data_IF_515514200568
#
_entry.id   IF_515514200568
#
_cell.length_a   1.000
_cell.length_b   1.000
_cell.length_c   1.000
_cell.angle_alpha   90.00
_cell.angle_beta   90.00
_cell.angle_gamma   90.00
#
_symmetry.space_group_name_H-M   'P 1'
#
loop_
_entity.id
_entity.type
_entity.pdbx_description
1 polymer ?
#
# COMPACT_ATOMS: atom_id res chain seq x y z
N UNK A 1 -21.12 -1.25 -16.01
CA UNK A 1 -19.63 -1.39 -15.18
C UNK A 1 -20.28 -0.23 -13.56
N UNK A 2 -20.04 -1.03 -12.89
CA UNK A 2 -20.28 -0.58 -11.43
C UNK A 2 -18.84 0.10 -11.37
N UNK A 3 -19.38 1.32 -10.61
CA UNK A 3 -17.98 2.05 -10.00
C UNK A 3 -17.55 1.39 -9.14
N UNK A 4 -16.24 0.60 -8.69
CA UNK A 4 -15.99 0.43 -7.50
C UNK A 4 -15.70 1.48 -6.15
N UNK A 5 -16.37 1.55 -5.62
CA UNK A 5 -15.71 2.60 -3.94
C UNK A 5 -14.73 2.02 -3.42
N UNK A 6 -13.67 3.02 -3.09
CA UNK A 6 -12.40 2.57 -2.56
C UNK A 6 -13.24 2.74 -1.00
N UNK A 7 -13.87 3.43 -0.42
CA UNK A 7 -14.48 3.15 0.79
C UNK A 7 -15.18 2.22 1.18
N UNK A 8 -15.82 1.36 0.69
CA UNK A 8 -16.39 0.08 0.98
C UNK A 8 -15.88 -1.16 0.86
N UNK A 9 -14.35 -1.14 0.28
CA UNK A 9 -13.18 -1.98 0.13
C UNK A 9 -12.51 -2.26 1.22
N UNK A 10 -12.21 -3.62 1.70
CA UNK A 10 -11.75 -4.45 2.74
C UNK A 10 -10.32 -4.87 1.90
N UNK A 11 -9.72 -5.37 3.06
CA UNK A 11 -8.18 -6.12 2.93
C UNK A 11 -8.64 -7.41 2.19
N UNK A 12 -9.83 -7.84 2.42
CA UNK A 12 -10.77 -9.35 2.15
C UNK A 12 -10.91 -9.09 0.60
N UNK A 13 -11.29 -8.52 0.40
CA UNK A 13 -11.99 -7.88 -1.16
C UNK A 13 -10.96 -7.95 -2.33
N UNK A 14 -9.53 -7.55 -1.83
CA UNK A 14 -8.07 -6.99 -2.41
C UNK A 14 -7.29 -8.32 -2.91
N UNK A 15 -7.41 -8.80 -4.00
CA UNK A 15 -6.29 -9.68 -4.22
C UNK A 15 -4.81 -9.33 -4.25
N UNK A 16 -3.90 -10.13 -3.82
CA UNK A 16 -1.92 -9.74 -4.01
C UNK A 16 -2.13 -9.85 -4.88
N UNK A 17 -1.24 -9.54 -5.97
CA UNK A 17 -0.23 -9.92 -7.37
C UNK A 17 1.07 -10.49 -6.81
N UNK A 18 1.62 -10.51 -5.29
CA UNK A 18 2.68 -10.86 -4.84
C UNK A 18 2.52 -11.78 -3.65
N UNK A 19 3.05 -13.26 -3.23
CA UNK A 19 2.58 -14.03 -1.75
C UNK A 19 3.97 -13.86 -1.46
N UNK A 20 5.32 -13.11 -1.75
CA UNK A 20 6.47 -13.13 -1.08
C UNK A 20 6.40 -11.63 0.24
N UNK A 21 6.28 -12.27 1.34
CA UNK A 21 6.84 -10.81 2.69
C UNK A 21 8.52 -11.62 2.98
N UNK A 22 8.95 -10.33 3.08
CA UNK A 22 10.11 -10.64 3.72
C UNK A 22 9.70 -9.66 5.50
N UNK A 23 10.28 -10.83 6.28
CA UNK A 23 10.66 -10.87 8.12
C UNK A 23 10.96 -9.39 8.13
N UNK A 24 12.39 -9.24 7.49
CA UNK A 24 12.59 -7.79 7.55
C UNK A 24 11.79 -6.37 7.50
N UNK A 25 10.97 -6.56 6.39
CA UNK A 25 10.28 -5.72 5.96
C UNK A 25 8.99 -5.50 6.38
N UNK A 26 8.87 -6.51 7.25
CA UNK A 26 7.43 -6.72 7.86
C UNK A 26 8.37 -5.73 9.38
N UNK A 27 9.74 -6.05 10.29
CA UNK A 27 10.27 -5.33 11.24
C UNK A 27 10.26 -3.81 10.98
N UNK A 28 10.57 -3.53 10.12
CA UNK A 28 10.46 -1.90 9.24
C UNK A 28 9.34 -1.61 9.85
N UNK A 29 8.06 -2.09 8.95
CA UNK A 29 6.76 -1.44 9.51
C UNK A 29 6.39 -1.43 10.85
N UNK A 30 6.34 -2.34 11.32
CA UNK A 30 6.49 -2.25 13.27
C UNK A 30 6.83 -0.79 13.86
N UNK A 31 8.17 -0.24 13.43
CA UNK A 31 8.88 0.73 13.93
C UNK A 31 7.94 2.32 13.66
N UNK A 32 7.19 2.00 12.89
CA UNK A 32 6.03 3.42 12.44
C UNK A 32 4.51 3.20 12.42
N UNK A 33 3.84 1.77 11.83
CA UNK A 33 3.03 1.53 11.89
C UNK A 33 2.40 1.68 13.37
N UNK A 34 1.26 2.03 13.74
CA UNK A 34 0.60 2.08 14.68
C UNK A 34 -1.19 2.22 14.58
N UNK A 35 -1.96 0.99 14.65
CA UNK A 35 -3.07 0.99 14.39
C UNK A 35 -3.84 2.33 15.16
N UNK A 36 -3.81 2.45 15.95
CA UNK A 36 -4.51 3.68 16.52
C UNK A 36 -4.46 5.03 16.09
N UNK A 37 -3.27 5.20 15.18
CA UNK A 37 -2.86 6.30 14.14
C UNK A 37 -2.30 6.26 13.13
N UNK A 38 -3.57 6.15 12.01
CA UNK A 38 -2.94 6.03 10.50
C UNK A 38 -2.18 7.50 10.33
N UNK A 39 -1.71 8.32 10.14
CA UNK A 39 -1.69 9.73 9.75
C UNK A 39 -0.47 9.16 9.23
N UNK A 40 0.27 8.32 9.45
CA UNK A 40 1.62 8.21 8.59
C UNK A 40 1.60 6.74 7.82
N UNK A 41 0.16 6.47 7.47
CA UNK A 41 -0.29 5.07 6.90
C UNK A 41 -0.10 5.42 5.28
N UNK A 42 1.04 4.60 4.86
CA UNK A 42 1.21 4.85 3.13
C UNK A 42 -0.45 4.21 2.77
N UNK A 43 -1.06 4.85 1.82
CA UNK A 43 -2.34 4.26 0.87
C UNK A 43 -1.51 2.96 0.41
N UNK A 44 -2.25 1.84 0.28
CA UNK A 44 -2.21 0.84 -0.74
C UNK A 44 -2.87 1.52 -2.29
N UNK A 45 -1.81 0.98 -3.30
CA UNK A 45 -2.22 1.22 -4.25
C UNK A 45 -3.01 0.02 -5.07
N UNK A 46 -4.12 0.49 -5.42
CA UNK A 46 -4.81 -1.02 -6.75
C UNK A 46 -5.40 -0.35 -7.70
N UNK A 47 -5.14 -1.69 -8.56
CA UNK A 47 -5.87 -1.61 -9.94
C UNK A 47 -6.73 -2.71 -10.41
N UNK A 48 -7.91 -2.53 -11.34
CA UNK A 48 -8.78 -3.28 -11.45
C UNK A 48 -7.97 -4.19 -12.90
N UNK A 49 -7.58 -5.41 -12.58
CA UNK A 49 -7.82 -6.60 -13.83
C UNK A 49 -8.44 -7.24 -13.67
N UNK A 50 -9.22 -7.61 -14.87
CA UNK A 50 -10.11 -8.67 -15.40
C UNK A 50 -11.48 -8.16 -14.62
N UNK A 51 -11.71 -7.09 -14.34
CA UNK A 51 -13.03 -6.68 -13.72
C UNK A 51 -12.51 -6.67 -11.95
N UNK A 52 -11.61 -7.24 -11.49
CA UNK A 52 -11.70 -7.79 -9.92
C UNK A 52 -10.49 -6.57 -9.18
N UNK A 53 -10.49 -5.65 -8.06
CA UNK A 53 -9.43 -5.13 -7.38
C UNK A 53 -8.33 -6.30 -6.82
N UNK A 54 -6.68 -5.52 -7.66
CA UNK A 54 -5.68 -5.96 -7.43
C UNK A 54 -5.10 -5.38 -6.95
N UNK A 55 -3.63 -5.55 -5.59
CA UNK A 55 -3.21 -4.43 -5.04
C UNK A 55 -1.88 -4.77 -5.52
N UNK A 56 -0.70 -3.97 -5.78
CA UNK A 56 0.09 -3.81 -6.78
C UNK A 56 1.42 -3.46 -6.19
N UNK A 57 1.12 -2.68 -5.17
CA UNK A 57 2.62 -2.11 -3.86
C UNK A 57 1.48 -2.91 -2.63
N UNK A 58 2.05 -2.91 -1.38
CA UNK A 58 2.06 -2.42 -0.42
C UNK A 58 1.54 -3.74 0.48
N UNK A 59 1.67 -4.89 -0.29
CA UNK A 59 1.22 -6.56 0.75
C UNK A 59 2.40 -6.51 1.91
N UNK A 60 3.08 -5.61 2.30
CA UNK A 60 3.94 -5.96 3.68
C UNK A 60 3.08 -5.48 4.82
N UNK A 61 2.33 -3.89 4.11
CA UNK A 61 1.46 -2.88 5.10
C UNK A 61 -0.02 -4.01 5.21
N UNK A 62 -0.31 -4.42 4.08
CA UNK A 62 -1.45 -5.10 4.17
C UNK A 62 -1.28 -6.06 5.08
N UNK A 63 -0.70 -7.27 5.15
CA UNK A 63 -0.35 -8.26 5.71
C UNK A 63 -0.42 -7.51 7.67
N UNK A 64 0.81 -6.59 7.46
CA UNK A 64 1.31 -6.20 8.96
C UNK A 64 -0.16 -5.41 9.77
N UNK A 65 -1.04 -4.92 8.77
CA UNK A 65 -2.39 -4.43 9.18
C UNK A 65 -3.79 -5.55 9.73
N UNK A 66 -3.43 -6.81 8.74
CA UNK A 66 -4.56 -7.70 9.46
C UNK A 66 -3.90 -8.40 10.40
N UNK A 67 -2.43 -8.53 10.42
CA UNK A 67 -2.03 -9.10 11.85
C UNK A 67 -2.36 -8.12 13.08
N UNK A 68 -2.50 -7.11 13.06
CA UNK A 68 -3.25 -5.75 14.16
C UNK A 68 -4.55 -5.82 13.89
N UNK A 69 -5.65 -6.44 13.29
CA UNK A 69 -6.88 -6.89 13.69
C UNK A 69 -7.61 -6.20 12.66
N UNK A 70 -6.78 -5.01 11.82
CA UNK A 70 -7.73 -4.29 10.91
C UNK A 70 -8.18 -5.01 9.39
N UNK A 71 -9.00 -4.90 9.03
CA UNK A 71 -10.22 -5.20 8.11
C UNK A 71 -9.73 -4.45 7.15
N UNK A 72 -9.95 -2.64 7.51
CA UNK A 72 -10.05 -1.77 6.36
C UNK A 72 -8.62 -0.95 6.97
N UNK A 73 -7.81 -0.25 5.52
CA UNK A 73 -6.91 0.46 5.38
C UNK A 73 -7.50 1.61 3.97
N UNK A 74 -6.76 3.03 4.07
CA UNK A 74 -7.30 3.77 2.51
C UNK A 74 -6.27 3.00 1.48
N UNK A 75 -7.47 3.12 0.71
CA UNK A 75 -6.58 2.91 -0.57
C UNK A 75 -6.50 3.53 -1.31
N UNK A 76 -5.86 3.54 -2.92
CA UNK A 76 -5.55 4.57 -3.85
C UNK A 76 -5.81 3.70 -5.24
N UNK A 77 -6.36 4.03 -6.16
CA UNK A 77 -6.73 4.00 -7.35
C UNK A 77 -5.27 3.97 -8.29
N UNK A 78 -4.77 3.29 -8.55
CA UNK A 78 -3.51 3.22 -9.72
C UNK A 78 -3.88 3.41 -10.90
N UNK A 79 -3.78 4.76 -10.95
CA UNK A 79 -4.17 5.52 -12.38
C UNK A 79 -2.71 6.35 -12.64
N UNK A 80 -2.31 5.49 -13.80
CA UNK A 80 -1.27 5.09 -13.95
C UNK A 80 -0.21 6.87 -14.37
N UNK A 81 0.69 6.62 -13.92
CA UNK A 81 1.79 7.93 -13.56
C UNK A 81 1.58 8.97 -12.04
N UNK A 82 2.12 7.47 -10.91
CA UNK A 82 3.24 8.32 -10.01
C UNK A 82 3.59 9.53 -10.46
N UNK A 83 2.75 10.43 -10.01
CA UNK A 83 2.53 11.90 -9.46
C UNK A 83 3.44 12.38 -8.21
N UNK A 84 4.72 12.03 -8.29
CA UNK A 84 5.64 12.52 -7.15
C UNK A 84 5.41 13.50 -6.70
N UNK A 85 4.08 14.48 -6.92
CA UNK A 85 3.96 15.82 -6.36
C UNK A 85 3.17 15.73 -4.97
N UNK A 86 4.10 15.18 -4.17
CA UNK A 86 4.14 15.96 -3.10
C UNK A 86 5.64 15.87 -2.60
N UNK A 87 6.68 16.79 -3.28
CA UNK A 87 7.60 17.82 -2.70
C UNK A 87 6.91 18.95 -2.06
N UNK A 88 7.28 18.58 -1.02
CA UNK A 88 7.05 19.27 0.65
C UNK A 88 6.94 18.12 2.00
N UNK A 89 8.11 17.60 1.35
CA UNK A 89 8.79 17.31 3.19
C UNK A 89 10.13 16.86 2.89
N UNK A 90 10.73 17.54 2.90
CA UNK A 90 12.51 17.33 3.54
C UNK A 90 13.61 16.83 2.93
N UNK A 91 14.55 17.58 2.04
CA UNK A 91 15.72 17.26 1.78
C UNK A 91 16.34 15.79 2.69
N UNK A 92 16.60 14.44 2.02
CA UNK A 92 17.14 13.58 2.16
C UNK A 92 17.38 12.89 0.81
N UNK A 93 18.58 13.40 0.16
CA UNK A 93 18.99 12.59 -1.50
C UNK A 93 19.00 11.15 -1.39
N UNK A 94 18.44 10.22 -2.11
CA UNK A 94 18.74 8.88 -2.43
C UNK A 94 18.89 9.35 -3.75
N UNK A 95 20.35 9.23 -4.74
CA UNK A 95 20.38 8.76 -5.78
C UNK A 95 20.24 7.34 -5.87
N UNK A 96 18.95 6.96 -6.56
CA UNK A 96 19.46 5.69 -7.38
C UNK A 96 20.15 5.37 -8.28
N UNK A 97 21.58 4.69 -8.12
CA UNK A 97 22.43 4.15 -9.02
C UNK A 97 22.13 3.06 -9.40
N UNK A 98 21.78 2.68 -10.64
CA UNK A 98 21.45 1.18 -10.96
C UNK A 98 23.03 0.93 -11.75
N UNK A 99 23.85 -0.07 -11.13
CA UNK A 99 24.97 -0.69 -12.27
C UNK A 99 25.08 -2.07 -11.65
N UNK A 100 24.69 -2.66 -12.86
CA UNK A 100 24.84 -4.05 -13.28
C UNK A 100 25.55 -5.03 -12.33
#
# INVERSE_FOLDING_TARGET
>A
MECIDLERLTLKDIQPSQFYISKGKIKKISLWFYKNNMENFHLIPIKILDGIPVMIDGYTRAVYSIKQDLRKVPFVWDEDELNFLSTTMNKATFVYSWEI
#
